data_IF_932329617700
#
_entry.id   IF_932329617700
#
_cell.length_a   1.000
_cell.length_b   1.000
_cell.length_c   1.000
_cell.angle_alpha   90.00
_cell.angle_beta   90.00
_cell.angle_gamma   90.00
#
_symmetry.space_group_name_H-M   'P 1'
#
loop_
_entity.id
_entity.type
_entity.pdbx_description
1 polymer ?
#
# COMPACT_ATOMS: atom_id res chain seq x y z
N UNK A 1 -17.56 18.51 40.15
CA UNK A 1 -16.79 17.38 39.83
C UNK A 1 -16.41 17.38 38.59
N UNK A 2 -15.22 16.65 38.85
CA UNK A 2 -14.36 16.31 37.30
C UNK A 2 -14.60 14.94 37.05
N UNK A 3 -15.05 14.72 36.07
CA UNK A 3 -15.59 13.34 35.30
C UNK A 3 -14.32 12.44 35.34
N UNK A 4 -14.46 10.96 35.92
CA UNK A 4 -13.86 10.35 36.11
C UNK A 4 -12.67 10.10 34.80
N UNK A 5 -11.44 10.26 34.76
CA UNK A 5 -10.63 10.30 33.49
C UNK A 5 -10.79 8.57 32.80
N UNK A 6 -10.89 7.68 33.81
CA UNK A 6 -11.46 6.36 32.87
C UNK A 6 -12.71 6.75 31.66
N UNK A 7 -13.79 7.12 32.47
CA UNK A 7 -15.07 7.30 31.75
C UNK A 7 -15.05 8.38 30.36
N UNK A 8 -13.79 9.10 30.92
CA UNK A 8 -13.89 10.33 29.94
C UNK A 8 -12.81 9.88 28.60
N UNK A 9 -11.99 8.59 28.83
CA UNK A 9 -10.92 8.28 28.04
C UNK A 9 -11.79 7.19 26.98
N UNK A 10 -12.80 6.10 27.42
CA UNK A 10 -13.86 5.63 27.31
C UNK A 10 -14.81 6.19 26.39
N UNK A 11 -15.08 7.36 26.73
CA UNK A 11 -15.67 7.85 25.85
C UNK A 11 -15.46 8.40 24.63
N UNK A 12 -13.90 8.98 24.47
CA UNK A 12 -13.11 9.09 23.46
C UNK A 12 -12.98 7.83 22.53
N UNK A 13 -13.07 7.14 23.10
CA UNK A 13 -12.29 5.61 22.48
C UNK A 13 -13.53 5.53 21.61
N UNK A 14 -14.56 5.34 22.25
CA UNK A 14 -16.10 4.92 21.48
C UNK A 14 -16.24 6.09 20.17
N UNK A 15 -16.39 7.28 20.74
CA UNK A 15 -16.50 8.29 19.76
C UNK A 15 -15.65 8.29 18.51
N UNK A 16 -14.29 7.85 18.73
CA UNK A 16 -12.89 7.67 17.57
C UNK A 16 -13.56 6.15 17.22
N UNK A 17 -13.89 4.91 17.50
CA UNK A 17 -14.29 3.66 16.98
C UNK A 17 -15.22 4.54 16.14
N UNK A 18 -16.69 5.42 16.23
CA UNK A 18 -17.62 5.88 15.50
C UNK A 18 -17.21 6.65 14.30
N UNK A 19 -16.55 7.47 14.35
CA UNK A 19 -15.67 8.50 13.46
C UNK A 19 -14.83 7.69 12.91
N UNK A 20 -14.53 6.30 12.75
CA UNK A 20 -13.33 5.93 12.35
C UNK A 20 -14.07 5.04 11.10
N UNK A 21 -15.62 4.10 11.43
CA UNK A 21 -16.15 3.60 10.84
C UNK A 21 -16.83 4.65 9.25
N UNK A 22 -17.18 6.16 9.79
CA UNK A 22 -18.06 6.40 8.90
C UNK A 22 -16.70 7.06 8.05
N UNK A 23 -15.47 7.62 8.37
CA UNK A 23 -14.25 7.87 7.61
C UNK A 23 -13.87 6.73 6.55
N UNK A 24 -14.01 5.46 6.90
CA UNK A 24 -14.06 4.41 6.18
C UNK A 24 -14.55 4.07 4.86
N UNK A 25 -15.98 4.75 4.80
CA UNK A 25 -17.15 5.12 4.11
C UNK A 25 -17.06 5.89 3.16
N UNK A 26 -16.02 6.82 3.46
CA UNK A 26 -15.92 8.16 2.87
C UNK A 26 -14.90 7.80 1.50
N UNK A 27 -14.75 8.70 0.68
CA UNK A 27 -13.73 8.35 -0.38
C UNK A 27 -13.51 10.33 -0.38
N UNK A 28 -12.47 10.43 -0.84
CA UNK A 28 -12.04 11.76 -1.09
C UNK A 28 -10.67 12.17 -1.76
N UNK A 29 -11.05 13.17 -2.70
CA UNK A 29 -9.97 13.32 -3.94
C UNK A 29 -8.49 13.59 -3.04
N UNK A 30 -8.06 13.77 -3.65
CA UNK A 30 -6.37 13.56 -3.57
C UNK A 30 -5.93 14.89 -3.43
N UNK A 31 -6.62 15.96 -3.65
CA UNK A 31 -6.92 17.53 -3.64
C UNK A 31 -7.75 18.11 -3.54
N UNK A 32 -8.36 19.02 -2.36
CA UNK A 32 -9.67 20.07 -2.40
C UNK A 32 -9.16 21.50 -2.80
N UNK A 33 -9.82 21.42 -3.77
CA UNK A 33 -9.90 23.36 -4.28
C UNK A 33 -11.19 23.69 -3.85
N UNK A 34 -12.51 22.46 -3.76
CA UNK A 34 -13.67 23.79 -3.48
C UNK A 34 -14.57 22.92 -2.89
N UNK A 35 -15.60 22.90 -2.37
CA UNK A 35 -16.47 22.27 -1.31
C UNK A 35 -17.44 21.54 -2.37
N UNK A 36 -17.87 21.57 -4.04
CA UNK A 36 -18.13 20.47 -4.91
C UNK A 36 -17.16 19.67 -4.84
N UNK A 37 -16.09 19.77 -4.51
CA UNK A 37 -14.74 18.24 -4.65
C UNK A 37 -15.23 16.62 -3.53
N UNK A 38 -16.14 17.15 -2.22
CA UNK A 38 -15.97 16.26 -1.56
C UNK A 38 -17.81 15.67 -2.05
N UNK A 39 -18.87 16.15 -2.84
CA UNK A 39 -19.65 15.18 -3.53
C UNK A 39 -19.37 14.81 -4.84
N UNK A 40 -18.31 15.29 -5.52
CA UNK A 40 -18.12 14.70 -6.73
C UNK A 40 -16.53 15.02 -7.43
N UNK A 41 -15.62 14.09 -7.87
CA UNK A 41 -14.30 14.62 -8.01
C UNK A 41 -14.02 13.12 -9.48
N UNK A 42 -13.28 13.69 -10.13
CA UNK A 42 -12.16 12.35 -10.82
C UNK A 42 -11.12 12.27 -9.98
N UNK A 43 -10.96 11.15 -10.67
CA UNK A 43 -10.00 10.29 -9.42
C UNK A 43 -8.76 10.06 -10.44
N UNK A 44 -7.63 11.07 -10.21
CA UNK A 44 -6.63 10.55 -11.07
C UNK A 44 -5.84 9.04 -11.32
N UNK A 45 -5.38 8.61 -12.39
CA UNK A 45 -5.02 7.71 -12.57
C UNK A 45 -3.35 7.74 -11.58
N UNK A 46 -3.24 6.92 -10.89
CA UNK A 46 -1.88 6.74 -9.84
C UNK A 46 -1.00 5.95 -10.68
N UNK A 47 0.04 7.46 -10.82
CA UNK A 47 1.49 7.27 -11.31
C UNK A 47 2.30 6.20 -10.44
N UNK A 48 2.91 5.33 -10.37
CA UNK A 48 3.74 4.33 -9.76
C UNK A 48 4.94 4.94 -9.62
N UNK A 49 5.46 5.06 -8.60
CA UNK A 49 7.19 5.28 -7.86
C UNK A 49 7.73 4.09 -8.08
N UNK A 50 8.69 3.96 -9.27
CA UNK A 50 9.33 2.90 -9.70
C UNK A 50 10.63 2.93 -8.84
N UNK A 51 10.96 1.62 -7.91
CA UNK A 51 12.53 2.22 -6.84
C UNK A 51 13.41 1.19 -7.65
N UNK A 52 14.93 1.31 -7.97
CA UNK A 52 15.74 0.56 -8.88
C UNK A 52 15.28 0.94 -10.01
N UNK A 53 16.11 -0.11 -10.66
CA UNK A 53 16.47 0.02 -12.45
C UNK A 53 16.20 -1.94 -12.57
N UNK A 54 15.54 -2.27 -11.43
CA UNK A 54 15.52 -4.38 -11.46
C UNK A 54 14.50 -4.87 -12.35
N UNK A 55 14.18 -6.10 -13.14
CA UNK A 55 13.28 -6.11 -13.46
C UNK A 55 13.07 -7.94 -13.16
N UNK A 56 11.74 -8.42 -12.66
CA UNK A 56 11.84 -9.67 -12.24
C UNK A 56 10.34 -10.04 -12.81
N UNK A 57 10.43 -11.29 -12.68
CA UNK A 57 8.80 -12.01 -12.77
C UNK A 57 8.36 -12.72 -11.40
N UNK A 58 7.87 -12.85 -11.09
CA UNK A 58 7.32 -13.73 -9.90
C UNK A 58 6.07 -14.09 -9.58
N UNK A 59 5.52 -14.99 -9.09
CA UNK A 59 4.68 -15.47 -8.01
C UNK A 59 3.91 -14.06 -7.29
N UNK A 60 2.96 -13.66 -7.38
CA UNK A 60 2.29 -12.73 -6.76
C UNK A 60 1.78 -13.43 -4.96
N UNK A 61 2.17 -12.28 -4.28
CA UNK A 61 1.57 -12.54 -2.55
C UNK A 61 0.93 -11.67 -1.79
N UNK A 62 -0.37 -11.53 -1.76
CA UNK A 62 -1.19 -10.24 -1.37
C UNK A 62 -0.93 -10.33 0.18
N UNK A 63 -0.63 -9.01 0.86
CA UNK A 63 -0.55 -8.69 2.25
C UNK A 63 -0.34 -10.18 3.18
N UNK A 64 0.77 -10.82 3.20
CA UNK A 64 1.00 -11.73 4.01
C UNK A 64 0.48 -11.19 5.48
N UNK A 65 0.12 -11.92 6.14
CA UNK A 65 -0.62 -11.92 7.95
C UNK A 65 0.28 -12.00 9.02
N UNK A 66 1.41 -12.94 8.52
CA UNK A 66 2.42 -13.60 9.35
C UNK A 66 3.42 -14.12 8.51
N UNK A 67 4.81 -14.13 9.70
CA UNK A 67 6.15 -14.66 9.12
C UNK A 67 5.67 -16.00 8.82
N UNK A 68 4.69 -16.76 9.07
CA UNK A 68 5.11 -18.14 8.79
C UNK A 68 4.53 -18.77 6.95
N UNK A 69 3.80 -17.26 6.83
CA UNK A 69 3.78 -17.60 4.86
C UNK A 69 5.20 -17.37 4.24
N UNK A 70 5.46 -18.25 3.30
CA UNK A 70 6.64 -18.71 1.92
C UNK A 70 6.32 -16.96 1.33
N UNK A 71 7.41 -16.23 1.20
CA UNK A 71 7.57 -15.22 0.96
C UNK A 71 8.68 -14.69 -0.14
N UNK A 72 9.51 -16.23 0.24
CA UNK A 72 11.17 -15.86 -0.49
C UNK A 72 10.94 -15.91 -2.33
N UNK A 73 11.71 -15.04 -2.63
CA UNK A 73 11.26 -15.15 -3.89
C UNK A 73 10.20 -14.82 -4.60
N UNK A 74 9.54 -14.30 -3.86
CA UNK A 74 8.26 -13.77 -4.29
C UNK A 74 7.48 -11.90 -4.48
N UNK A 75 6.55 -12.14 -5.59
CA UNK A 75 6.23 -10.78 -5.79
C UNK A 75 5.42 -10.21 -4.34
N UNK A 76 5.82 -9.34 -4.26
CA UNK A 76 4.80 -9.14 -2.19
C UNK A 76 4.21 -7.88 -2.87
N UNK A 77 2.66 -7.85 -2.36
CA UNK A 77 1.80 -6.58 -2.62
C UNK A 77 1.10 -6.83 -1.13
N UNK A 78 1.42 -4.76 -0.70
CA UNK A 78 0.82 -4.77 0.20
C UNK A 78 0.00 -3.24 -0.21
N UNK A 79 -1.19 -3.12 0.92
CA UNK A 79 -1.90 -2.35 0.56
C UNK A 79 -1.27 -1.07 1.35
N UNK A 80 -0.76 -0.80 2.31
CA UNK A 80 0.10 0.35 2.90
C UNK A 80 1.48 0.35 3.09
N UNK A 81 2.14 1.25 2.31
CA UNK A 81 3.73 1.40 3.61
C UNK A 81 3.97 1.14 4.71
N UNK A 82 3.14 0.62 5.61
CA UNK A 82 3.80 0.48 7.06
C UNK A 82 4.72 -0.56 7.62
N UNK A 83 5.21 -0.19 8.88
CA UNK A 83 6.62 -0.51 9.25
C UNK A 83 6.17 -2.09 9.19
N UNK A 84 5.30 -2.41 9.76
CA UNK A 84 4.18 -3.44 10.33
C UNK A 84 4.35 -4.72 9.10
N UNK A 85 4.95 -4.45 7.94
CA UNK A 85 5.75 -5.28 6.59
C UNK A 85 7.28 -5.59 6.58
N UNK A 86 8.30 -4.60 7.27
CA UNK A 86 9.41 -4.56 7.37
C UNK A 86 9.84 -5.88 7.17
N UNK A 87 9.52 -6.82 8.12
CA UNK A 87 9.82 -8.37 8.11
C UNK A 87 9.58 -9.13 6.91
N UNK A 88 9.31 -8.62 5.85
CA UNK A 88 9.55 -9.51 4.74
C UNK A 88 10.92 -9.15 4.59
N UNK A 89 10.86 -7.52 3.83
CA UNK A 89 12.06 -7.27 3.59
C UNK A 89 13.24 -8.10 3.66
N UNK A 90 13.65 -8.81 4.86
CA UNK A 90 14.66 -9.19 5.13
C UNK A 90 14.61 -11.06 5.30
N UNK A 91 13.32 -11.12 4.24
CA UNK A 91 13.70 -12.51 3.79
C UNK A 91 13.69 -13.19 2.26
N UNK A 92 13.75 -12.03 1.57
CA UNK A 92 14.96 -12.63 0.22
C UNK A 92 13.46 -12.41 -0.58
N UNK A 93 12.33 -11.63 -0.78
CA UNK A 93 11.31 -11.47 -1.94
C UNK A 93 12.07 -10.85 -3.10
N UNK A 94 11.33 -11.47 -3.98
CA UNK A 94 11.62 -10.69 -5.28
C UNK A 94 11.65 -9.47 -5.87
N UNK A 95 10.35 -8.74 -5.39
CA UNK A 95 10.15 -7.10 -5.49
C UNK A 95 8.85 -6.92 -4.68
N UNK A 96 8.36 -5.86 -4.47
CA UNK A 96 7.40 -5.21 -3.70
C UNK A 96 6.70 -4.40 -4.56
N UNK A 97 5.35 -4.16 -4.98
CA UNK A 97 4.19 -3.62 -4.68
C UNK A 97 3.40 -2.97 -3.67
N UNK A 98 2.98 -1.62 -4.00
CA UNK A 98 2.31 -1.10 -2.81
C UNK A 98 1.27 -0.13 -3.23
N UNK A 99 -0.13 -0.33 -2.67
CA UNK A 99 -1.35 0.27 -3.42
C UNK A 99 -1.57 1.67 -3.14
N UNK A 100 -0.43 2.19 -2.11
CA UNK A 100 -0.34 2.96 -1.77
C UNK A 100 0.99 3.44 -1.33
N UNK A 101 1.41 4.98 -1.00
CA UNK A 101 2.77 5.12 -0.79
C UNK A 101 3.09 6.13 -1.76
N UNK A 102 4.05 7.11 -1.71
CA UNK A 102 4.84 8.22 -2.01
C UNK A 102 6.60 7.58 -2.57
N UNK A 103 7.39 7.99 -3.40
CA UNK A 103 8.82 8.25 -3.30
C UNK A 103 9.46 8.57 -2.45
N UNK A 104 8.90 9.24 -1.19
CA UNK A 104 9.95 8.91 0.06
C UNK A 104 8.94 8.38 1.22
N UNK A 105 8.53 7.36 0.90
CA UNK A 105 7.94 6.37 1.72
C UNK A 105 8.80 5.61 2.18
N UNK A 106 8.28 4.89 3.56
CA UNK A 106 9.22 3.80 4.19
C UNK A 106 10.04 2.75 3.42
N UNK A 107 9.14 2.18 2.62
CA UNK A 107 8.80 0.92 1.44
C UNK A 107 9.58 1.31 0.51
N UNK A 108 9.80 2.64 -0.01
CA UNK A 108 10.56 3.55 -0.97
C UNK A 108 12.00 3.28 -1.24
N UNK A 109 12.23 4.29 0.28
CA UNK A 109 13.39 3.72 0.74
C UNK A 109 14.03 2.67 1.00
N UNK A 110 13.66 1.97 1.99
CA UNK A 110 14.18 0.67 1.82
C UNK A 110 14.27 -0.35 1.04
N UNK A 111 13.42 -0.50 -0.26
CA UNK A 111 13.35 -0.89 -1.11
C UNK A 111 14.59 -0.56 -2.17
N UNK A 112 14.91 0.54 -2.12
CA UNK A 112 16.09 1.59 -2.80
C UNK A 112 17.57 0.70 -2.12
N UNK A 113 17.59 1.04 -0.33
CA UNK A 113 18.14 0.78 0.25
C UNK A 113 19.23 -0.90 -0.20
N UNK A 114 17.88 -1.89 -0.26
CA UNK A 114 18.25 -3.28 -0.26
C UNK A 114 17.88 -4.06 -1.93
N UNK A 115 18.45 -2.25 -2.95
CA UNK A 115 18.15 -3.09 -4.02
C UNK A 115 17.26 -4.43 -4.89
N UNK A 116 16.03 -3.55 -3.81
CA UNK A 116 14.63 -4.43 -4.29
C UNK A 116 13.67 -3.58 -5.49
N UNK A 117 13.87 -4.55 -6.75
CA UNK A 117 12.64 -3.71 -7.67
C UNK A 117 11.60 -3.89 -7.07
N UNK A 118 10.66 -2.42 -6.93
CA UNK A 118 9.81 -1.79 -6.25
C UNK A 118 8.87 -0.96 -7.45
N UNK A 119 7.43 -1.33 -7.14
CA UNK A 119 6.26 -0.29 -7.75
C UNK A 119 5.56 0.46 -6.82
N UNK A 120 5.73 1.87 -5.89
CA UNK A 120 5.12 2.50 -4.79
C UNK A 120 4.01 2.89 -5.71
N UNK A 121 2.89 3.18 -4.64
CA UNK A 121 1.58 3.59 -4.87
C UNK A 121 1.10 3.31 -6.29
N UNK A 122 0.78 2.40 -6.69
CA UNK A 122 0.04 1.91 -7.66
C UNK A 122 -1.48 2.40 -8.20
N UNK A 123 -2.04 2.38 -6.92
CA UNK A 123 -3.57 2.79 -6.87
C UNK A 123 -3.90 1.53 -7.11
N UNK A 124 -5.49 2.05 -6.11
CA UNK A 124 -6.28 0.55 -5.97
C UNK A 124 -7.05 -0.25 -7.36
N UNK A 125 -6.93 0.25 -8.28
CA UNK A 125 -7.64 -0.15 -9.36
C UNK A 125 -6.45 -0.90 -10.19
N UNK A 126 -5.13 -0.87 -10.26
CA UNK A 126 -4.34 -1.76 -10.83
C UNK A 126 -3.65 -2.75 -9.55
N UNK A 127 -3.62 -2.16 -8.24
CA UNK A 127 -3.41 -3.07 -7.23
C UNK A 127 -4.15 -4.40 -7.19
N UNK A 128 -6.01 -4.50 -7.23
CA UNK A 128 -6.67 -5.37 -7.21
C UNK A 128 -6.66 -6.26 -8.26
N UNK A 129 -6.28 -5.66 -9.52
CA UNK A 129 -6.09 -6.41 -10.75
C UNK A 129 -4.71 -7.19 -10.93
N UNK A 130 -3.84 -6.97 -9.98
CA UNK A 130 -2.35 -7.50 -9.92
C UNK A 130 -2.44 -8.38 -8.59
N UNK A 131 -3.40 -7.82 -7.46
CA UNK A 131 -3.79 -8.95 -6.54
C UNK A 131 -4.23 -10.09 -6.85
N UNK A 132 -5.16 -10.34 -7.84
CA UNK A 132 -5.67 -11.60 -8.41
C UNK A 132 -4.77 -12.36 -9.59
N UNK A 133 -3.46 -11.59 -9.70
CA UNK A 133 -2.69 -11.89 -10.80
C UNK A 133 -2.43 -13.48 -10.25
N UNK A 134 -1.42 -14.61 -11.05
CA UNK A 134 -0.85 -15.71 -10.23
C UNK A 134 0.55 -15.24 -10.39
N UNK A 135 1.15 -14.43 -11.29
CA UNK A 135 2.61 -14.33 -11.98
C UNK A 135 2.35 -12.65 -12.75
N UNK A 136 3.43 -11.84 -12.06
CA UNK A 136 3.37 -10.75 -12.32
C UNK A 136 4.93 -10.38 -12.78
N UNK A 137 5.09 -9.50 -14.12
CA UNK A 137 6.62 -9.00 -14.34
C UNK A 137 6.32 -7.47 -13.96
N UNK A 138 7.29 -7.18 -13.01
CA UNK A 138 7.44 -5.81 -12.72
C UNK A 138 9.15 -5.08 -13.40
N UNK A 139 9.24 -4.41 -14.14
CA UNK A 139 10.47 -3.85 -14.39
C UNK A 139 10.81 -2.21 -13.99
N UNK A 140 11.55 -1.98 -13.37
CA UNK A 140 11.03 -0.73 -12.67
C UNK A 140 11.97 0.50 -14.13
N UNK A 141 12.88 -0.28 -14.76
CA UNK A 141 13.35 0.43 -15.63
C UNK A 141 12.80 0.99 -16.64
N UNK A 142 12.28 -0.09 -17.18
CA UNK A 142 11.13 0.61 -18.63
C UNK A 142 9.90 0.92 -17.82
N UNK A 143 9.45 0.84 -16.51
CA UNK A 143 8.32 1.47 -15.60
C UNK A 143 7.30 0.95 -16.29
N UNK A 144 7.42 -0.82 -16.42
CA UNK A 144 6.35 -1.52 -16.82
C UNK A 144 5.78 -2.39 -15.75
N UNK A 145 4.31 -3.06 -15.58
CA UNK A 145 3.83 -4.34 -14.35
C UNK A 145 3.09 -4.69 -15.41
N UNK A 146 3.36 -5.71 -15.77
CA UNK A 146 2.56 -6.54 -16.72
C UNK A 146 1.93 -7.92 -16.23
N UNK A 147 0.90 -8.37 -16.23
CA UNK A 147 0.10 -9.66 -15.41
C UNK A 147 0.46 -10.69 -16.77
N UNK A 148 1.06 -11.72 -16.40
CA UNK A 148 1.59 -12.65 -16.48
C UNK A 148 0.72 -14.33 -16.48
N UNK A 149 -0.13 -14.44 -17.56
CA UNK A 149 -1.14 -15.49 -17.16
C UNK A 149 -2.96 -15.28 -17.21
#
# INVERSE_FOLDING_TARGET
MLADPRDFLLSRSDEGVELHLLSQAVCLPGQLGAESDVSCFEQDEAEPNFVTNGAIQAEVVVAPESPSVDVAGKLVLIPTADPGYDWMLARNIAGLITMYGGANSHMAVRAAELGLPAAIGVGETRFNALASATVVSLDCSSRTIEILG
#
